data_IF_219891065019
#
_entry.id   IF_219891065019
#
_cell.length_a   1.000
_cell.length_b   1.000
_cell.length_c   1.000
_cell.angle_alpha   90.00
_cell.angle_beta   90.00
_cell.angle_gamma   90.00
#
_symmetry.space_group_name_H-M   'P 1'
#
loop_
_entity.id
_entity.type
_entity.pdbx_description
1 polymer ?
#
# COMPACT_ATOMS: atom_id res chain seq x y z
N UNK A 1 -17.96 -2.71 -21.24
CA UNK A 1 -17.44 -1.18 -20.34
C UNK A 1 -16.47 -0.71 -20.78
N UNK A 2 -16.48 0.97 -21.01
CA UNK A 2 -15.06 1.47 -21.26
C UNK A 2 -14.36 1.28 -19.81
N UNK A 3 -13.08 1.07 -19.55
CA UNK A 3 -11.48 0.79 -18.93
C UNK A 3 -12.06 2.63 -18.21
N UNK A 4 -12.65 3.60 -19.17
CA UNK A 4 -12.30 4.48 -18.24
C UNK A 4 -13.62 4.69 -17.09
N UNK A 5 -15.01 4.06 -17.94
CA UNK A 5 -15.96 4.17 -17.23
C UNK A 5 -16.03 3.51 -15.60
N UNK A 6 -14.79 2.52 -15.67
CA UNK A 6 -14.63 1.54 -13.97
C UNK A 6 -13.78 2.11 -13.57
N UNK A 7 -12.68 3.37 -14.10
CA UNK A 7 -11.44 4.38 -13.35
C UNK A 7 -12.29 5.52 -13.20
N UNK A 8 -13.72 6.05 -13.42
CA UNK A 8 -14.55 7.37 -13.18
C UNK A 8 -15.48 6.31 -11.81
N UNK A 9 -15.78 5.36 -11.51
CA UNK A 9 -16.88 4.83 -11.05
C UNK A 9 -15.94 4.67 -9.80
N UNK A 10 -14.82 3.97 -9.79
CA UNK A 10 -13.91 3.96 -8.68
C UNK A 10 -13.48 5.26 -8.43
N UNK A 11 -12.82 6.35 -8.92
CA UNK A 11 -12.52 7.31 -7.99
C UNK A 11 -13.67 8.25 -7.54
N UNK A 12 -14.93 8.47 -7.98
CA UNK A 12 -16.55 8.37 -7.31
C UNK A 12 -16.48 7.79 -5.83
N UNK A 13 -16.20 6.22 -5.95
CA UNK A 13 -16.62 5.50 -4.75
C UNK A 13 -15.65 5.97 -3.50
N UNK A 14 -14.02 6.01 -4.02
CA UNK A 14 -13.24 5.98 -3.15
C UNK A 14 -13.36 7.88 -2.81
N UNK A 15 -13.85 8.95 -3.28
CA UNK A 15 -14.15 9.93 -2.89
C UNK A 15 -15.52 10.14 -1.47
N UNK A 16 -15.98 9.29 -1.90
CA UNK A 16 -17.60 8.66 -1.43
C UNK A 16 -17.37 8.57 0.12
N UNK A 17 -16.02 7.20 -0.11
CA UNK A 17 -15.60 6.84 1.36
C UNK A 17 -15.00 8.07 1.81
N UNK A 18 -14.05 8.58 1.40
CA UNK A 18 -12.85 10.07 2.19
C UNK A 18 -14.37 10.44 2.53
N UNK A 19 -14.89 10.80 2.04
CA UNK A 19 -16.20 12.21 2.40
C UNK A 19 -16.84 11.56 3.50
N UNK A 20 -17.83 10.25 3.31
CA UNK A 20 -18.38 9.91 4.27
C UNK A 20 -18.12 8.71 5.26
N UNK A 21 -17.27 8.35 5.09
CA UNK A 21 -16.44 6.69 5.70
C UNK A 21 -15.19 7.88 6.67
N UNK A 22 -14.58 8.35 6.08
CA UNK A 22 -13.58 8.71 6.27
C UNK A 22 -13.87 9.88 7.67
N UNK A 23 -14.79 10.86 7.04
CA UNK A 23 -15.65 11.66 8.48
C UNK A 23 -15.98 11.41 9.42
N UNK A 24 -16.25 10.22 9.16
CA UNK A 24 -17.61 9.97 10.74
C UNK A 24 -16.72 9.17 11.60
N UNK A 25 -14.94 8.25 10.83
CA UNK A 25 -14.28 8.07 11.49
C UNK A 25 -13.45 9.04 12.20
N UNK A 26 -12.90 9.93 11.58
CA UNK A 26 -12.57 11.43 12.53
C UNK A 26 -13.20 11.60 13.33
N UNK A 27 -14.69 11.87 13.32
CA UNK A 27 -15.55 12.29 14.16
C UNK A 27 -15.69 11.08 15.43
N UNK A 28 -15.34 9.98 15.26
CA UNK A 28 -15.63 8.62 16.45
C UNK A 28 -14.64 8.99 17.07
N UNK A 29 -13.64 9.24 16.50
CA UNK A 29 -12.03 8.97 17.47
C UNK A 29 -11.69 10.61 17.48
N UNK A 30 -12.42 11.74 17.33
CA UNK A 30 -12.46 12.69 18.34
C UNK A 30 -11.14 13.66 17.50
N UNK A 31 -10.60 13.56 16.53
CA UNK A 31 -10.10 14.39 15.77
C UNK A 31 -9.86 15.44 15.81
N UNK A 32 -9.23 16.37 16.76
CA UNK A 32 -9.58 18.20 16.96
C UNK A 32 -8.24 18.71 16.23
N UNK A 33 -8.72 19.57 14.77
CA UNK A 33 -8.08 20.38 14.26
C UNK A 33 -7.15 21.29 15.22
N UNK A 34 -7.82 21.96 16.32
CA UNK A 34 -7.27 23.03 17.38
C UNK A 34 -6.35 22.04 18.05
N UNK A 35 -5.66 20.82 18.19
CA UNK A 35 -4.84 19.99 18.93
C UNK A 35 -3.49 20.64 18.44
N UNK A 36 -2.49 20.77 18.67
CA UNK A 36 -1.14 20.97 18.09
C UNK A 36 -0.92 19.95 17.90
N UNK A 37 -0.12 19.31 16.80
CA UNK A 37 0.86 17.93 16.54
C UNK A 37 1.88 17.74 17.60
N UNK A 38 2.20 16.71 17.90
CA UNK A 38 4.01 16.57 18.03
C UNK A 38 5.25 16.98 17.56
N UNK A 39 4.84 17.12 16.60
CA UNK A 39 5.70 18.36 15.25
C UNK A 39 5.68 20.16 15.69
N UNK A 40 4.39 20.45 16.25
CA UNK A 40 4.83 21.83 16.76
C UNK A 40 5.09 21.88 17.63
N UNK A 41 4.32 21.02 18.76
CA UNK A 41 4.89 20.73 20.34
C UNK A 41 6.47 20.12 20.77
N UNK A 42 6.86 19.44 20.35
CA UNK A 42 8.31 18.82 20.72
C UNK A 42 9.47 19.18 19.13
N UNK A 43 9.03 20.44 18.90
CA UNK A 43 9.73 21.11 17.24
C UNK A 43 11.46 20.88 17.94
N UNK A 44 12.34 19.99 17.19
CA UNK A 44 13.77 20.15 17.61
C UNK A 44 14.64 19.78 16.20
N UNK A 45 14.14 20.02 14.94
CA UNK A 45 14.53 20.38 13.91
C UNK A 45 15.57 19.36 13.26
N UNK A 46 14.78 17.97 14.34
CA UNK A 46 15.74 16.64 13.90
C UNK A 46 14.44 15.71 13.58
N UNK A 47 14.00 15.36 14.51
CA UNK A 47 12.61 14.18 14.50
C UNK A 47 11.04 15.08 14.21
N UNK A 48 11.21 15.97 14.91
CA UNK A 48 9.80 16.52 14.51
C UNK A 48 9.95 18.19 14.45
N UNK A 49 9.47 18.19 12.77
CA UNK A 49 9.61 19.44 11.99
C UNK A 49 8.34 19.22 11.42
N UNK A 50 7.54 21.03 11.21
CA UNK A 50 6.05 20.96 10.53
C UNK A 50 6.84 20.82 9.26
N UNK A 51 5.94 20.24 8.49
CA UNK A 51 6.17 19.59 7.04
C UNK A 51 4.60 20.29 6.40
N UNK A 52 5.04 21.20 5.21
CA UNK A 52 3.50 21.25 4.63
C UNK A 52 2.72 19.76 4.20
N UNK A 53 1.22 20.04 4.11
CA UNK A 53 0.43 18.68 4.13
C UNK A 53 0.60 18.35 2.97
N UNK A 54 1.19 19.15 1.17
CA UNK A 54 1.00 18.22 0.31
C UNK A 54 2.44 17.41 0.21
N UNK A 55 3.43 17.90 1.04
CA UNK A 55 5.23 17.08 0.95
C UNK A 55 4.46 15.81 1.84
N UNK A 56 3.95 15.84 3.29
CA UNK A 56 3.62 14.69 3.49
C UNK A 56 2.78 13.72 3.32
N UNK A 57 1.53 14.09 1.84
CA UNK A 57 0.83 13.12 1.43
C UNK A 57 2.22 12.69 0.36
N UNK A 58 3.12 13.21 -0.39
CA UNK A 58 4.06 12.68 -0.95
C UNK A 58 4.48 11.35 -0.77
N UNK A 59 4.93 11.50 0.30
CA UNK A 59 5.95 11.05 1.53
C UNK A 59 4.76 9.85 1.66
N UNK A 60 4.40 9.83 2.23
CA UNK A 60 3.10 8.44 2.71
C UNK A 60 2.74 7.78 1.25
N UNK A 61 2.20 8.09 0.53
CA UNK A 61 2.30 7.93 -1.01
C UNK A 61 3.29 7.42 -1.43
N UNK A 62 4.48 7.63 -1.75
CA UNK A 62 5.61 7.24 -2.21
C UNK A 62 6.20 6.06 -1.30
N UNK A 63 5.85 5.75 0.32
CA UNK A 63 5.98 4.70 1.34
C UNK A 63 4.92 3.31 0.95
N UNK A 64 3.72 3.39 0.46
CA UNK A 64 2.79 2.66 0.00
C UNK A 64 2.77 2.12 -1.73
N UNK A 65 3.39 2.78 -2.45
CA UNK A 65 3.31 3.04 -3.69
C UNK A 65 4.79 2.11 -4.33
N UNK A 66 4.40 0.56 -4.40
CA UNK A 66 5.63 -0.68 -4.31
C UNK A 66 4.88 -1.42 -5.51
N UNK A 67 5.32 -2.71 -6.03
CA UNK A 67 5.19 -3.45 -6.90
C UNK A 67 3.85 -4.20 -6.61
N UNK A 68 3.39 -4.71 -5.08
CA UNK A 68 2.38 -5.03 -4.38
C UNK A 68 0.92 -4.91 -4.93
N UNK A 69 0.57 -3.30 -4.69
CA UNK A 69 -0.62 -3.25 -5.24
C UNK A 69 -0.86 -3.07 -6.67
N UNK A 70 0.23 -3.31 -7.33
CA UNK A 70 0.00 -3.49 -8.82
C UNK A 70 0.07 -4.89 -9.61
N UNK A 71 1.34 -5.66 -8.69
CA UNK A 71 0.72 -7.07 -8.85
C UNK A 71 -0.04 -7.95 -8.13
N UNK A 72 -0.91 -7.55 -7.54
CA UNK A 72 -2.03 -7.68 -6.62
C UNK A 72 -2.77 -8.39 -7.46
N UNK A 73 -3.46 -7.01 -7.72
CA UNK A 73 -5.05 -6.80 -8.59
C UNK A 73 -4.88 -7.63 -10.15
N UNK A 74 -3.24 -7.68 -10.52
CA UNK A 74 -2.98 -8.61 -11.91
C UNK A 74 -3.17 -10.29 -11.46
N UNK A 75 -2.41 -10.26 -10.75
CA UNK A 75 -2.72 -12.11 -10.19
C UNK A 75 -4.06 -12.40 -9.55
N UNK A 76 -4.68 -11.55 -8.79
CA UNK A 76 -5.96 -11.77 -8.85
C UNK A 76 -7.37 -11.73 -10.01
N UNK A 77 -6.32 -10.80 -11.03
CA UNK A 77 -7.53 -11.03 -12.33
C UNK A 77 -7.76 -12.27 -12.99
N UNK A 78 -7.26 -13.21 -12.67
CA UNK A 78 -7.58 -14.59 -12.75
C UNK A 78 -9.19 -14.90 -12.26
N UNK A 79 -9.68 -14.45 -11.01
CA UNK A 79 -11.06 -14.44 -10.71
C UNK A 79 -12.09 -13.29 -11.20
N UNK A 80 -11.43 -12.58 -12.27
CA UNK A 80 -12.14 -11.74 -13.11
C UNK A 80 -12.38 -10.45 -12.93
N UNK A 81 -12.43 -9.39 -13.86
CA UNK A 81 -12.66 -7.93 -13.25
C UNK A 81 -13.21 -7.29 -12.33
N UNK A 82 -14.60 -7.80 -12.28
CA UNK A 82 -15.19 -7.50 -11.15
C UNK A 82 -14.90 -7.77 -10.34
N UNK A 83 -14.76 -9.11 -9.31
CA UNK A 83 -14.43 -9.12 -8.19
C UNK A 83 -13.14 -8.68 -7.70
N UNK A 84 -12.32 -8.58 -8.46
CA UNK A 84 -11.02 -7.66 -8.32
C UNK A 84 -11.49 -5.86 -8.01
N UNK A 85 -12.13 -5.71 -9.07
CA UNK A 85 -12.38 -4.42 -9.17
C UNK A 85 -12.77 -4.03 -7.58
N UNK A 86 -14.03 -4.56 -7.25
CA UNK A 86 -15.01 -4.63 -5.91
C UNK A 86 -13.95 -4.94 -4.55
N UNK A 87 -13.06 -5.95 -4.67
CA UNK A 87 -12.06 -5.66 -3.68
C UNK A 87 -11.18 -4.19 -3.77
N UNK A 88 -10.20 -4.30 -4.66
CA UNK A 88 -10.01 -3.19 -4.41
C UNK A 88 -10.38 -2.09 -4.13
N UNK A 89 -11.99 -1.55 -4.06
CA UNK A 89 -12.49 -0.57 -3.95
C UNK A 89 -12.89 -0.75 -2.36
N UNK A 90 -13.13 -2.08 -1.99
CA UNK A 90 -14.16 -2.05 -0.69
C UNK A 90 -12.65 -2.16 0.32
N UNK A 91 -11.80 -3.14 -0.16
CA UNK A 91 -10.52 -3.63 0.67
C UNK A 91 -9.77 -1.90 0.82
N UNK A 92 -9.59 -1.29 -0.14
CA UNK A 92 -8.90 -0.18 -0.17
C UNK A 92 -9.49 0.64 0.71
N UNK A 93 -11.38 0.60 0.88
CA UNK A 93 -11.67 1.89 1.80
C UNK A 93 -12.29 1.15 3.43
N UNK A 94 -12.07 0.11 3.65
CA UNK A 94 -12.50 -0.06 4.60
C UNK A 94 -11.09 -0.93 5.45
N UNK A 95 -10.30 -1.21 5.27
CA UNK A 95 -9.44 -2.49 5.41
C UNK A 95 -7.78 -0.95 4.95
N UNK A 96 -7.73 -1.08 3.96
CA UNK A 96 -6.13 -0.05 3.60
C UNK A 96 -6.38 1.44 4.30
N UNK A 97 -7.62 2.08 4.28
CA UNK A 97 -7.56 3.70 4.60
C UNK A 97 -7.62 3.92 6.01
N UNK A 98 -8.91 2.70 6.30
CA UNK A 98 -8.93 2.94 8.00
C UNK A 98 -7.43 2.20 8.47
N UNK A 99 -6.84 1.49 8.26
CA UNK A 99 -5.52 0.38 8.77
C UNK A 99 -4.71 1.96 9.04
N UNK A 100 -4.54 2.87 7.86
CA UNK A 100 -3.54 3.96 7.85
C UNK A 100 -4.11 5.22 8.62
N UNK A 101 -4.60 5.19 8.72
CA UNK A 101 -5.29 6.17 9.42
C UNK A 101 -5.15 6.13 10.99
N UNK A 102 -5.68 4.70 11.19
CA UNK A 102 -5.54 4.17 12.67
C UNK A 102 -4.20 4.27 13.48
N UNK A 103 -3.46 3.98 12.64
CA UNK A 103 -2.16 3.31 12.54
C UNK A 103 -1.61 5.01 12.67
N UNK A 104 -1.82 6.26 12.01
CA UNK A 104 -1.14 7.36 12.14
C UNK A 104 -1.89 8.17 13.39
N UNK A 105 -3.12 7.82 13.67
CA UNK A 105 -3.98 8.65 14.70
C UNK A 105 -3.38 8.00 16.55
N UNK A 106 -3.17 6.82 16.47
CA UNK A 106 -2.45 6.51 17.16
C UNK A 106 -1.20 6.49 17.70
N UNK A 107 -0.43 6.88 16.58
CA UNK A 107 1.15 7.48 16.83
C UNK A 107 1.00 8.88 16.82
N UNK A 108 0.44 9.69 16.60
CA UNK A 108 0.17 11.12 16.92
C UNK A 108 -0.52 11.04 18.46
N UNK A 109 -1.51 10.45 18.72
CA UNK A 109 -1.50 10.59 20.51
C UNK A 109 -0.85 9.99 20.98
N UNK A 110 0.64 9.14 20.87
CA UNK A 110 1.77 8.50 22.24
C UNK A 110 2.82 9.76 21.41
N UNK A 111 2.37 10.72 21.11
CA UNK A 111 3.43 11.92 20.58
C UNK A 111 4.48 11.37 19.54
N UNK A 112 4.00 11.01 17.99
CA UNK A 112 4.90 10.56 17.24
C UNK A 112 5.15 9.47 17.20
N UNK A 113 5.33 8.84 17.72
CA UNK A 113 6.32 7.18 17.94
C UNK A 113 6.00 6.49 16.94
N UNK A 114 6.75 5.13 16.90
CA UNK A 114 6.44 3.99 16.20
C UNK A 114 5.42 3.20 16.73
N UNK A 115 4.37 2.46 15.45
CA UNK A 115 3.31 1.68 16.33
C UNK A 115 4.59 0.70 17.10
N UNK A 116 5.79 0.08 16.86
CA UNK A 116 6.36 -0.94 17.72
C UNK A 116 6.35 -0.26 19.24
N UNK A 117 6.96 0.95 19.21
CA UNK A 117 6.82 1.57 20.89
C UNK A 117 5.78 2.17 21.51
N UNK A 118 4.60 2.14 20.87
CA UNK A 118 3.56 2.17 21.29
C UNK A 118 3.02 0.82 21.65
N UNK A 119 3.39 -0.44 20.87
CA UNK A 119 2.82 -1.76 21.98
C UNK A 119 3.97 -1.82 23.09
N UNK A 120 5.04 -1.20 22.71
CA UNK A 120 6.02 -1.43 24.02
C UNK A 120 5.42 -0.70 25.46
N UNK A 121 4.94 0.34 25.10
CA UNK A 121 4.60 0.92 26.03
C UNK A 121 2.69 0.49 26.87
N UNK A 122 2.02 0.06 25.88
CA UNK A 122 0.74 -0.54 26.19
C UNK A 122 0.41 -1.84 26.54
N UNK A 123 1.54 -2.90 26.13
CA UNK A 123 1.46 -4.52 26.07
C UNK A 123 2.50 -4.64 26.72
N UNK A 124 3.52 -4.97 26.68
CA UNK A 124 4.76 -4.89 27.24
C UNK A 124 5.72 -5.05 26.49
N UNK A 125 7.12 -5.26 27.31
CA UNK A 125 8.72 -5.39 26.58
C UNK A 125 8.71 -6.77 25.77
N UNK A 126 8.02 -8.23 26.02
CA UNK A 126 8.36 -9.50 25.55
C UNK A 126 7.21 -9.57 24.21
N UNK A 127 5.48 -8.65 23.99
CA UNK A 127 5.06 -8.73 22.91
C UNK A 127 5.80 -7.45 22.25
N UNK A 128 6.41 -6.36 22.29
CA UNK A 128 7.07 -5.82 21.27
C UNK A 128 8.53 -6.47 20.92
N UNK A 129 8.83 -7.45 21.75
CA UNK A 129 10.42 -8.11 20.68
C UNK A 129 9.95 -9.01 19.68
N UNK A 130 8.27 -9.53 20.35
CA UNK A 130 7.90 -10.54 18.96
C UNK A 130 7.38 -9.94 18.05
N UNK A 131 6.94 -8.65 18.22
CA UNK A 131 5.85 -7.59 16.96
C UNK A 131 7.22 -7.51 16.09
N UNK A 132 7.86 -6.68 16.60
CA UNK A 132 9.96 -6.40 16.11
C UNK A 132 10.38 -7.21 15.15
N UNK A 133 10.35 -8.82 15.44
CA UNK A 133 10.59 -9.71 14.98
C UNK A 133 9.97 -10.12 13.80
N UNK A 134 9.07 -10.30 14.20
CA UNK A 134 7.36 -10.90 13.13
C UNK A 134 7.89 -9.84 11.43
N UNK A 135 7.55 -8.51 12.59
CA UNK A 135 8.02 -7.68 11.34
C UNK A 135 8.91 -7.32 10.49
N UNK A 136 9.99 -7.61 11.16
CA UNK A 136 11.94 -7.53 10.36
C UNK A 136 11.16 -9.08 9.63
N UNK A 137 11.18 -10.30 9.78
CA UNK A 137 10.31 -11.27 9.43
C UNK A 137 9.99 -11.15 7.96
N UNK A 138 8.66 -10.61 8.33
CA UNK A 138 7.82 -9.92 6.99
C UNK A 138 8.36 -9.15 6.22
N UNK A 139 9.31 -7.89 6.39
CA UNK A 139 10.05 -7.27 5.64
C UNK A 139 11.08 -7.41 4.69
N UNK A 140 11.83 -8.38 5.13
CA UNK A 140 13.09 -9.03 4.57
C UNK A 140 11.77 -10.56 3.17
N UNK A 141 10.46 -10.55 3.79
CA UNK A 141 9.89 -11.46 3.19
C UNK A 141 9.71 -10.56 1.62
N UNK A 142 9.07 -9.39 2.13
CA UNK A 142 8.15 -8.56 0.95
C UNK A 142 10.04 -7.88 0.22
N UNK A 143 11.27 -7.75 0.61
CA UNK A 143 12.46 -7.36 0.27
C UNK A 143 12.92 -8.07 -0.58
N UNK A 144 12.06 -9.96 -0.66
CA UNK A 144 12.82 -10.83 -1.63
C UNK A 144 11.77 -11.25 -2.52
N UNK A 145 10.62 -10.87 -2.34
CA UNK A 145 9.21 -10.92 -3.41
C UNK A 145 9.65 -9.30 -3.99
N UNK A 146 10.03 -8.55 -4.05
CA UNK A 146 10.45 -7.26 -4.90
C UNK A 146 11.39 -7.33 -6.23
N UNK A 147 12.68 -8.50 -4.86
CA UNK A 147 13.54 -8.82 -5.45
C UNK A 147 13.69 -9.56 -6.75
N UNK A 148 12.39 -10.34 -6.56
CA UNK A 148 12.08 -11.79 -7.30
C UNK A 148 11.30 -10.98 -8.44
N UNK A 149 10.56 -10.10 -8.54
CA UNK A 149 9.30 -9.31 -9.85
C UNK A 149 10.46 -8.63 -10.50
N UNK A 150 11.58 -7.68 -9.60
CA UNK A 150 12.74 -7.21 -10.70
C UNK A 150 13.50 -8.20 -11.63
N UNK A 151 13.82 -9.44 -10.79
CA UNK A 151 15.08 -10.64 -11.43
C UNK A 151 14.30 -10.75 -12.41
N UNK A 152 12.99 -11.18 -12.10
CA UNK A 152 12.06 -11.88 -13.72
C UNK A 152 12.01 -11.13 -14.56
N UNK A 153 11.80 -9.64 -14.77
CA UNK A 153 11.93 -8.76 -15.80
C UNK A 153 13.12 -8.81 -16.65
N UNK A 154 14.30 -9.09 -15.99
CA UNK A 154 15.88 -8.69 -16.42
C UNK A 154 15.92 -10.43 -17.29
N UNK A 155 15.29 -11.79 -16.74
CA UNK A 155 15.88 -12.84 -17.07
C UNK A 155 15.24 -12.75 -18.62
N UNK A 156 16.61 -12.67 -19.59
CA UNK A 156 16.54 -12.88 -20.91
C UNK A 156 15.60 -14.67 -21.15
N UNK A 157 14.49 -14.53 -21.70
CA UNK A 157 14.09 -16.07 -22.21
C UNK A 157 14.97 -16.38 -23.17
N UNK A 158 14.90 -17.45 -23.67
CA UNK A 158 15.34 -17.97 -25.11
C UNK A 158 14.17 -18.69 -26.06
N UNK A 159 13.81 -17.86 -27.13
CA UNK A 159 12.79 -19.12 -28.17
C UNK A 159 12.99 -20.40 -28.16
N UNK A 160 11.82 -20.71 -28.99
CA UNK A 160 11.75 -22.57 -28.93
C UNK A 160 12.77 -23.36 -29.71
N UNK A 161 13.56 -22.03 -30.55
CA UNK A 161 14.67 -22.47 -31.38
C UNK A 161 15.79 -22.22 -30.77
N UNK A 162 15.96 -21.57 -29.86
CA UNK A 162 17.55 -21.53 -28.69
C UNK A 162 18.09 -19.75 -28.78
N UNK A 163 17.41 -18.81 -29.61
CA UNK A 163 17.78 -17.90 -29.75
C UNK A 163 17.65 -16.60 -28.48
N UNK A 164 18.04 -16.08 -28.15
CA UNK A 164 17.60 -14.60 -26.76
C UNK A 164 16.68 -14.12 -27.60
N UNK A 165 15.90 -13.64 -27.10
CA UNK A 165 14.73 -12.60 -27.15
C UNK A 165 15.67 -11.29 -26.76
N UNK A 166 15.11 -10.35 -27.52
CA UNK A 166 15.58 -8.74 -27.21
C UNK A 166 15.06 -8.81 -26.20
N UNK A 167 15.51 -7.77 -25.26
CA UNK A 167 15.12 -6.61 -24.21
C UNK A 167 13.55 -6.32 -24.03
N UNK A 168 13.32 -6.47 -25.51
CA UNK A 168 11.87 -5.27 -25.37
C UNK A 168 10.78 -6.83 -25.41
N UNK A 169 11.00 -7.91 -26.47
CA UNK A 169 10.60 -9.15 -26.31
C UNK A 169 10.48 -9.93 -25.09
N UNK A 170 11.59 -9.73 -24.15
CA UNK A 170 11.37 -10.29 -22.82
C UNK A 170 10.63 -10.14 -22.00
N UNK A 171 10.71 -8.20 -21.62
CA UNK A 171 9.68 -7.70 -21.14
C UNK A 171 8.53 -7.74 -21.86
N UNK A 172 7.89 -7.75 -22.97
CA UNK A 172 6.39 -8.14 -23.06
C UNK A 172 6.17 -9.66 -22.79
N UNK A 173 7.34 -10.72 -23.29
CA UNK A 173 6.56 -12.35 -23.04
C UNK A 173 6.80 -12.54 -21.65
N UNK A 174 7.05 -11.33 -20.44
CA UNK A 174 7.29 -11.86 -18.99
C UNK A 174 6.09 -11.26 -18.66
N UNK A 175 5.65 -9.98 -19.26
CA UNK A 175 3.95 -9.38 -18.76
C UNK A 175 3.19 -9.93 -19.14
N UNK A 176 3.31 -10.92 -20.82
CA UNK A 176 2.09 -11.70 -21.16
C UNK A 176 2.09 -13.44 -20.72
N UNK A 177 3.20 -13.70 -19.90
CA UNK A 177 2.72 -14.84 -19.78
C UNK A 177 2.00 -14.59 -18.53
N UNK A 178 1.72 -13.71 -17.55
CA UNK A 178 1.05 -13.30 -16.56
C UNK A 178 -0.23 -12.81 -17.11
N UNK A 179 -0.12 -12.43 -18.29
CA UNK A 179 -1.64 -11.47 -18.76
C UNK A 179 -2.50 -12.31 -19.59
N UNK A 180 -1.84 -14.19 -19.96
CA UNK A 180 -2.47 -14.72 -21.21
C UNK A 180 -3.49 -16.27 -20.52
N UNK A 181 -2.97 -16.40 -18.64
CA UNK A 181 -3.76 -16.76 -18.11
C UNK A 181 -4.98 -16.31 -17.55
N UNK A 182 -5.10 -14.89 -17.81
CA UNK A 182 -6.30 -13.87 -17.85
C UNK A 182 -6.91 -13.87 -19.24
N UNK A 183 -6.45 -13.91 -20.42
CA UNK A 183 -7.33 -13.89 -21.81
C UNK A 183 -7.71 -15.10 -22.23
N UNK A 184 -7.48 -16.31 -21.44
CA UNK A 184 -7.95 -17.86 -21.93
C UNK A 184 -8.79 -18.35 -21.29
N UNK A 185 -9.99 -17.72 -20.42
CA UNK A 185 -10.74 -18.26 -19.42
C UNK A 185 -11.74 -17.49 -19.73
N UNK A 186 -12.18 -17.09 -20.66
CA UNK A 186 -13.41 -16.53 -21.31
C UNK A 186 -13.72 -17.32 -22.52
#
# INVERSE_FOLDING_TARGET
MTAVLILVVGIVLLGLGYIFYGSWLAKKWGVNPDRPTPAHTKFDNKDFVPANPAVLMGHHFSSIAGAGPINGPIQAAVFGWLPVFLWVVIGGIFFGAMHDFGALFASIRHGGRSIGEVIKDNIGPKAYKLFVIFALLVLILVIASFTSVVASTFQSTVDANGNPYDFITVGMDNASGNASTATTSL
#
